data_IF_176966941357
#
_entry.id   IF_176966941357
#
_cell.length_a   1.000
_cell.length_b   1.000
_cell.length_c   1.000
_cell.angle_alpha   90.00
_cell.angle_beta   90.00
_cell.angle_gamma   90.00
#
_symmetry.space_group_name_H-M   'P 1'
#
loop_
_entity.id
_entity.type
_entity.pdbx_description
1 polymer ?
#
# COMPACT_ATOMS: atom_id res chain seq x y z
N UNK A 1 3.42 2.65 -17.37
CA UNK A 1 3.54 1.13 -16.71
C UNK A 1 3.14 1.35 -15.18
N UNK A 2 2.09 0.61 -14.46
CA UNK A 2 1.89 0.60 -12.97
C UNK A 2 2.97 0.06 -12.25
N UNK A 3 3.00 0.47 -11.03
CA UNK A 3 3.50 -0.25 -9.94
C UNK A 3 3.31 0.09 -8.77
N UNK A 4 3.36 -0.75 -7.78
CA UNK A 4 3.21 -0.72 -5.83
C UNK A 4 4.40 -1.06 -5.36
N UNK A 5 4.73 -0.76 -4.46
CA UNK A 5 5.84 -1.16 -4.04
C UNK A 5 6.23 -0.97 -2.33
N UNK A 6 6.80 -0.54 -1.80
CA UNK A 6 7.09 -0.16 -0.71
C UNK A 6 8.29 1.08 -0.49
N UNK A 7 8.38 2.24 0.55
CA UNK A 7 9.29 3.47 0.45
C UNK A 7 9.40 3.74 2.06
N UNK A 8 10.79 4.04 2.20
CA UNK A 8 10.72 4.86 3.75
C UNK A 8 11.42 6.36 3.80
N UNK A 9 12.23 7.01 2.53
CA UNK A 9 11.99 7.94 2.87
C UNK A 9 13.43 8.37 1.15
N UNK A 10 12.65 9.88 0.78
CA UNK A 10 13.66 10.23 0.40
C UNK A 10 12.46 10.68 -1.19
N UNK A 11 13.06 11.96 -2.33
CA UNK A 11 12.19 12.67 -3.13
C UNK A 11 11.99 12.12 -4.41
N UNK A 12 11.78 10.62 -5.14
CA UNK A 12 11.45 10.28 -5.70
C UNK A 12 10.32 9.95 -6.12
N UNK A 13 9.47 11.20 -6.37
CA UNK A 13 8.10 11.51 -6.74
C UNK A 13 7.45 11.95 -5.57
N UNK A 14 7.58 11.65 -4.39
CA UNK A 14 6.92 11.56 -2.72
C UNK A 14 7.42 12.94 -2.52
N UNK A 15 7.33 13.86 -2.71
CA UNK A 15 7.66 15.47 -2.20
C UNK A 15 6.88 15.87 -1.19
N UNK A 16 5.50 15.69 -2.01
CA UNK A 16 4.02 16.35 -0.91
C UNK A 16 3.15 15.07 -0.59
N UNK A 17 4.31 13.60 -0.39
CA UNK A 17 3.61 12.61 0.12
C UNK A 17 3.97 12.28 1.97
N UNK A 18 3.47 12.17 2.87
CA UNK A 18 3.37 11.91 3.83
C UNK A 18 3.67 10.55 4.23
N UNK A 19 4.80 10.46 4.89
CA UNK A 19 5.45 9.09 5.54
C UNK A 19 4.69 9.16 6.79
N UNK A 20 3.88 7.90 7.06
CA UNK A 20 3.08 7.79 8.07
C UNK A 20 3.74 7.38 9.61
N UNK A 21 5.31 6.56 9.27
CA UNK A 21 6.32 5.95 10.28
C UNK A 21 7.28 5.72 9.85
N UNK A 22 7.48 4.42 9.91
CA UNK A 22 8.85 3.73 9.13
C UNK A 22 9.00 3.49 7.54
N UNK A 23 8.88 1.99 6.94
CA UNK A 23 8.41 1.62 5.49
C UNK A 23 6.97 1.84 5.30
N UNK A 24 6.78 2.62 4.48
CA UNK A 24 5.20 2.77 4.28
C UNK A 24 4.91 2.19 2.17
N UNK A 25 4.01 1.61 2.01
CA UNK A 25 3.13 1.48 0.98
C UNK A 25 2.37 2.64 -0.08
N UNK A 26 3.18 2.34 -1.22
CA UNK A 26 2.41 3.56 -2.38
C UNK A 26 1.72 2.57 -3.42
N UNK A 27 1.35 3.14 -4.22
CA UNK A 27 0.91 2.66 -5.78
C UNK A 27 1.17 3.76 -6.46
N UNK A 28 1.94 3.90 -7.81
CA UNK A 28 1.88 5.23 -8.57
C UNK A 28 2.35 4.45 -10.65
N UNK A 29 2.37 5.26 -11.16
CA UNK A 29 2.39 4.98 -12.27
C UNK A 29 3.51 5.78 -13.11
N UNK A 30 4.40 4.99 -13.58
CA UNK A 30 5.55 5.62 -14.71
C UNK A 30 5.37 6.20 -16.07
N UNK A 31 5.10 7.15 -16.13
CA UNK A 31 5.20 7.80 -17.37
C UNK A 31 6.22 7.48 -18.20
N UNK A 32 6.20 7.82 -19.12
CA UNK A 32 6.90 7.11 -20.51
C UNK A 32 8.59 7.83 -20.48
N UNK A 33 8.55 9.07 -19.46
CA UNK A 33 10.29 9.63 -19.20
C UNK A 33 10.46 8.97 -17.77
N UNK A 34 10.20 8.04 -16.83
CA UNK A 34 10.73 7.56 -15.71
C UNK A 34 9.98 8.16 -14.74
N UNK A 35 9.11 8.97 -14.59
CA UNK A 35 8.61 10.11 -13.94
C UNK A 35 7.73 9.27 -12.94
N UNK A 36 7.65 9.01 -12.04
CA UNK A 36 6.46 8.57 -10.83
C UNK A 36 5.47 9.61 -10.67
N UNK A 37 4.15 9.16 -11.53
CA UNK A 37 2.86 9.97 -10.98
C UNK A 37 2.58 9.09 -9.41
N UNK A 38 2.41 9.65 -8.08
CA UNK A 38 1.78 8.63 -7.00
C UNK A 38 0.54 8.71 -7.16
N UNK A 39 -0.13 7.61 -7.02
CA UNK A 39 -2.04 7.73 -7.07
C UNK A 39 -1.97 7.56 -5.79
N UNK A 40 -1.57 6.68 -4.73
CA UNK A 40 -1.48 7.07 -3.14
C UNK A 40 -0.59 6.26 -2.66
N UNK A 41 -0.36 6.91 -1.46
CA UNK A 41 0.19 6.26 -0.09
C UNK A 41 -0.61 6.15 1.02
N UNK A 42 -0.10 4.44 1.58
CA UNK A 42 -0.46 4.50 2.52
C UNK A 42 0.37 3.59 3.61
N UNK A 43 0.04 3.27 4.82
CA UNK A 43 1.09 3.29 5.95
C UNK A 43 0.39 3.27 7.13
N UNK A 44 1.37 3.04 8.19
CA UNK A 44 1.13 3.17 9.83
C UNK A 44 2.41 4.00 10.52
N UNK A 45 2.51 3.80 11.76
CA UNK A 45 3.40 4.36 12.73
C UNK A 45 4.43 3.28 12.42
N UNK A 46 4.20 2.30 11.98
CA UNK A 46 5.64 1.24 12.18
C UNK A 46 5.94 0.93 10.62
N UNK A 47 6.83 0.05 10.45
CA UNK A 47 7.18 -0.54 9.44
C UNK A 47 6.44 -2.06 8.54
N UNK A 48 5.81 -0.94 7.89
CA UNK A 48 4.75 -1.90 6.99
C UNK A 48 5.48 -3.12 6.07
N UNK A 49 4.19 -3.56 5.12
CA UNK A 49 4.52 -4.80 4.37
C UNK A 49 3.66 -4.52 3.13
N UNK A 50 3.50 -4.42 1.55
CA UNK A 50 2.85 -4.77 0.61
C UNK A 50 3.03 -6.06 0.59
N UNK A 51 2.43 -6.72 0.06
CA UNK A 51 2.76 -8.46 -0.28
C UNK A 51 1.93 -8.66 -1.55
N UNK A 52 0.62 -7.97 -2.00
CA UNK A 52 0.34 -8.42 -3.19
C UNK A 52 -0.82 -7.30 -3.57
N UNK A 53 -0.96 -7.06 -4.67
CA UNK A 53 -1.80 -6.08 -5.50
C UNK A 53 -2.58 -6.94 -6.83
N UNK A 54 -3.73 -6.20 -6.80
CA UNK A 54 -4.61 -6.89 -7.70
C UNK A 54 -5.37 -5.34 -8.48
N UNK A 55 -5.34 -5.68 -9.76
CA UNK A 55 -5.41 -4.21 -10.57
C UNK A 55 -6.79 -4.73 -11.18
N UNK A 56 -8.16 -4.28 -11.34
CA UNK A 56 -9.46 -4.62 -12.10
C UNK A 56 -10.23 -3.43 -12.85
N UNK A 57 -9.73 -3.44 -14.13
CA UNK A 57 -9.92 -1.88 -14.17
C UNK A 57 -9.10 -0.62 -13.98
N UNK A 58 -9.95 0.33 -13.40
CA UNK A 58 -9.15 1.53 -12.90
C UNK A 58 -9.08 1.06 -10.68
N UNK A 59 -9.31 -0.30 -10.68
CA UNK A 59 -9.82 -0.09 -8.93
C UNK A 59 -8.55 -1.39 -8.87
N UNK A 60 -7.99 -0.82 -8.03
CA UNK A 60 -7.08 -1.09 -7.30
C UNK A 60 -6.80 -2.31 -5.65
N UNK A 61 -6.17 -3.14 -5.63
CA UNK A 61 -6.40 -3.99 -4.45
C UNK A 61 -5.50 -4.35 -4.33
N UNK A 62 -5.02 -4.15 -2.59
CA UNK A 62 -3.65 -4.04 -1.88
C UNK A 62 -3.45 -4.60 -0.76
N UNK A 63 -2.57 -5.93 -0.46
CA UNK A 63 -3.07 -6.52 0.61
C UNK A 63 -1.48 -6.51 1.62
N UNK A 64 -1.29 -6.94 2.76
CA UNK A 64 -0.10 -6.97 3.19
C UNK A 64 -0.11 -6.95 4.82
N UNK A 65 0.52 -6.06 5.64
CA UNK A 65 1.03 -6.04 7.20
C UNK A 65 0.89 -5.09 7.52
N UNK A 66 0.50 -4.31 8.35
CA UNK A 66 0.68 -3.32 9.06
C UNK A 66 1.06 -3.14 10.52
N UNK A 67 2.24 -2.17 10.79
CA UNK A 67 2.57 -2.23 12.02
C UNK A 67 2.23 -1.06 12.99
N UNK A 68 0.91 -0.88 12.75
CA UNK A 68 0.24 0.34 13.72
C UNK A 68 -1.02 0.50 13.38
N UNK A 69 -1.91 1.98 13.61
CA UNK A 69 -3.24 2.37 13.06
C UNK A 69 -2.66 2.49 11.65
N UNK A 70 -3.70 1.99 10.60
CA UNK A 70 -3.26 2.22 9.09
C UNK A 70 -3.91 3.51 9.01
N UNK A 71 -3.10 4.31 8.08
CA UNK A 71 -3.75 5.73 7.31
C UNK A 71 -3.48 5.30 5.71
N UNK A 72 -5.16 5.14 5.42
CA UNK A 72 -5.38 5.25 4.03
C UNK A 72 -5.87 6.42 3.95
N UNK A 73 -5.07 7.91 3.64
CA UNK A 73 -5.61 8.91 4.13
C UNK A 73 -6.96 9.34 4.38
N UNK A 74 -7.84 9.55 3.92
CA UNK A 74 -9.57 9.90 4.77
C UNK A 74 -9.78 8.02 5.01
N UNK A 75 -9.69 7.76 4.44
CA UNK A 75 -9.39 6.07 5.05
C UNK A 75 -8.79 5.55 6.41
N UNK A 76 -9.44 4.78 7.66
CA UNK A 76 -8.34 4.80 8.81
C UNK A 76 -8.75 2.86 9.06
N UNK A 77 -7.79 2.35 9.29
CA UNK A 77 -7.32 1.08 9.83
C UNK A 77 -7.28 0.48 11.45
N UNK A 78 -8.05 0.85 12.31
CA UNK A 78 -7.50 0.52 13.51
C UNK A 78 -6.59 -0.85 14.17
N UNK A 79 -5.76 -1.23 14.36
CA UNK A 79 -4.76 -2.03 14.83
C UNK A 79 -5.05 -3.13 15.41
N UNK A 80 -4.92 -4.28 15.36
CA UNK A 80 -5.25 -5.52 15.72
C UNK A 80 -4.03 -6.17 16.68
N UNK A 81 -3.49 -5.72 17.27
CA UNK A 81 -2.30 -6.25 18.03
C UNK A 81 -0.57 -5.38 17.72
N UNK A 82 0.03 -6.60 17.40
CA UNK A 82 1.17 -5.95 16.58
C UNK A 82 1.52 -5.67 15.16
N UNK A 83 0.29 -6.94 14.59
CA UNK A 83 0.48 -6.72 13.12
C UNK A 83 -0.90 -7.00 13.02
N UNK A 84 -1.21 -5.53 12.12
CA UNK A 84 -2.33 -6.15 11.13
C UNK A 84 -2.54 -6.37 9.46
N UNK A 85 -3.58 -7.75 9.21
CA UNK A 85 -3.35 -8.06 7.90
C UNK A 85 -4.69 -6.80 7.55
N UNK A 86 -4.01 -6.57 6.28
CA UNK A 86 -5.09 -5.44 5.22
C UNK A 86 -5.69 -6.29 4.26
N UNK A 87 -6.48 -5.46 3.61
CA UNK A 87 -6.75 -5.43 2.49
C UNK A 87 -7.32 -3.95 2.48
N UNK A 88 -7.07 -3.49 1.02
CA UNK A 88 -7.20 -1.75 0.62
C UNK A 88 -7.70 -1.86 -0.48
N UNK A 89 -8.61 -0.71 -0.79
CA UNK A 89 -8.79 -0.31 -2.72
C UNK A 89 -8.52 0.90 -2.37
N UNK A 90 -7.86 1.05 -3.72
CA UNK A 90 -7.79 2.53 -4.36
C UNK A 90 -8.58 2.77 -5.63
N UNK A 91 -9.10 3.52 -5.85
CA UNK A 91 -9.90 4.18 -7.31
C UNK A 91 -9.73 5.51 -7.57
N UNK A 92 -9.64 5.87 -9.08
CA UNK A 92 -9.60 6.89 -9.26
C UNK A 92 -8.60 7.88 -8.07
N UNK A 93 -7.59 7.16 -7.43
CA UNK A 93 -6.82 8.07 -6.80
C UNK A 93 -7.30 8.46 -5.60
N UNK A 94 -8.37 7.74 -5.26
CA UNK A 94 -9.00 7.84 -3.61
C UNK A 94 -8.97 6.36 -3.15
N UNK A 95 -9.11 6.62 -2.16
CA UNK A 95 -8.80 5.11 -1.15
C UNK A 95 -10.54 5.22 -1.12
N UNK A 96 -11.20 3.83 -1.15
CA UNK A 96 -12.43 3.48 -1.28
C UNK A 96 -12.54 2.28 0.21
N UNK A 97 -11.74 2.59 0.43
CA UNK A 97 -12.08 1.56 2.16
C UNK A 97 -10.66 0.89 2.52
N UNK A 98 -10.50 0.23 3.65
CA UNK A 98 -9.30 -0.46 4.24
C UNK A 98 -10.31 -1.74 5.54
N UNK A 99 -10.02 -2.77 5.30
CA UNK A 99 -10.87 -3.48 6.34
C UNK A 99 -9.29 -4.68 6.56
N UNK A 100 -9.73 -5.21 7.75
CA UNK A 100 -8.97 -6.67 8.56
C UNK A 100 -8.93 -8.16 7.35
N UNK A 101 -8.80 -8.29 6.95
CA UNK A 101 -8.61 -9.65 6.09
C UNK A 101 -7.95 -10.58 7.41
N UNK A 102 -8.24 -11.95 7.09
CA UNK A 102 -7.44 -13.01 7.59
C UNK A 102 -6.13 -13.60 6.75
N UNK A 103 -5.19 -13.81 7.58
CA UNK A 103 -4.11 -13.69 7.58
C UNK A 103 -3.49 -14.91 6.47
N UNK A 104 -4.73 -16.09 6.03
CA UNK A 104 -4.79 -16.83 4.81
C UNK A 104 -4.99 -16.42 3.55
N UNK A 105 -5.34 -15.31 3.73
CA UNK A 105 -5.59 -14.63 2.43
C UNK A 105 -4.74 -13.71 1.44
N UNK A 106 -3.65 -13.97 2.55
CA UNK A 106 -2.29 -13.51 1.88
C UNK A 106 -0.92 -14.44 2.17
N UNK A 107 -1.45 -15.18 2.46
CA UNK A 107 -0.30 -16.53 2.62
C UNK A 107 -0.60 -17.85 1.34
N UNK A 108 -1.55 -17.83 0.70
CA UNK A 108 -2.31 -18.63 0.20
C UNK A 108 -1.89 -19.22 -1.87
N UNK A 109 -1.32 -18.05 -2.27
CA UNK A 109 -1.23 -18.75 -3.95
C UNK A 109 -0.02 -18.16 -4.35
N UNK A 110 0.41 -18.92 -4.80
CA UNK A 110 2.04 -18.92 -5.71
C UNK A 110 1.63 -18.35 -6.93
N UNK A 111 1.81 -16.79 -6.98
CA UNK A 111 1.16 -15.80 -8.01
C UNK A 111 1.65 -14.68 -7.79
N UNK A 112 1.94 -14.37 -6.68
CA UNK A 112 1.72 -12.81 -6.00
C UNK A 112 3.39 -12.08 -5.87
N UNK A 113 3.50 -11.08 -6.82
CA UNK A 113 4.42 -10.33 -6.76
C UNK A 113 5.54 -10.10 -5.12
N UNK A 114 6.60 -10.84 -5.58
CA UNK A 114 7.27 -10.76 -3.98
C UNK A 114 7.73 -9.12 -4.20
N UNK A 115 7.30 -7.88 -3.21
CA UNK A 115 8.21 -7.24 -3.00
C UNK A 115 8.42 -6.83 -1.57
N UNK A 116 9.80 -7.20 -2.23
CA UNK A 116 11.07 -6.75 -1.05
C UNK A 116 11.45 -6.53 0.16
N UNK A 117 12.81 -6.51 1.00
CA UNK A 117 13.16 -6.46 1.89
C UNK A 117 13.11 -5.82 2.88
#
# INVERSE_FOLDING_TARGET
MLIAGTWESGALGFENQKNAGGRDGFIAKIDDNGTFIIMGVFGSSGEDSLIDFEINDEKFIVRGYLHGDGDFSEENLPARGIKTVYEAHLQDNDWTGAWHIDEELIQGDVGRIWCGF
#
